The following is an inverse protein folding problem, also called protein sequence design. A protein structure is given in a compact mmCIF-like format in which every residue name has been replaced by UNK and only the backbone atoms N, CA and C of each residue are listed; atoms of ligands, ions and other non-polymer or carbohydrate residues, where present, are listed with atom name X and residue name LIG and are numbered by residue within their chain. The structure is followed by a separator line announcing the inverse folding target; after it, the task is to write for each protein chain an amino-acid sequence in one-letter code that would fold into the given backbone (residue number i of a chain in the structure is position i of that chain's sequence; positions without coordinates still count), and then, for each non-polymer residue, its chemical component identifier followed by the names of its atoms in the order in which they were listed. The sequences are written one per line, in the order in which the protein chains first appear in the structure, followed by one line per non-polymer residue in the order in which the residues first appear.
data_IF_668570558800
#
_entry.id   IF_668570558800
#
_cell.length_a   1.000
_cell.length_b   1.000
_cell.length_c   1.000
_cell.angle_alpha   90.00
_cell.angle_beta   90.00
_cell.angle_gamma   90.00
#
_symmetry.space_group_name_H-M   'P 1'
#
loop_
_entity.id
_entity.type
_entity.pdbx_description
1 polymer ?
#
# COMPACT_ATOMS: atom_id res chain seq x y z
N UNK A 1 -40.18 6.64 -27.51
CA UNK A 1 -39.91 6.79 -25.94
C UNK A 1 -38.97 5.17 -25.14
N UNK A 2 -39.82 4.16 -25.98
CA UNK A 2 -38.96 3.11 -25.33
C UNK A 2 -37.93 2.55 -24.98
N UNK A 3 -36.84 2.86 -26.20
CA UNK A 3 -35.68 2.36 -26.52
C UNK A 3 -34.93 2.71 -25.98
N UNK A 4 -34.93 4.22 -24.96
CA UNK A 4 -33.52 5.20 -24.30
C UNK A 4 -33.58 4.20 -23.07
N UNK A 5 -34.52 3.78 -22.21
CA UNK A 5 -34.60 2.96 -20.92
C UNK A 5 -33.84 1.87 -20.35
N UNK A 6 -33.89 0.96 -21.65
CA UNK A 6 -32.71 -0.17 -21.29
C UNK A 6 -31.49 0.38 -21.63
N UNK A 7 -30.99 1.67 -22.19
CA UNK A 7 -29.64 2.15 -22.97
C UNK A 7 -29.24 2.98 -21.76
N UNK A 8 -29.76 3.15 -20.89
CA UNK A 8 -29.81 4.34 -19.72
C UNK A 8 -29.65 3.43 -18.48
N UNK A 9 -30.01 2.55 -18.09
CA UNK A 9 -29.77 1.48 -16.92
C UNK A 9 -28.47 0.45 -17.63
N UNK A 10 -28.34 -0.12 -18.74
CA UNK A 10 -26.74 -0.58 -18.91
C UNK A 10 -25.66 0.56 -18.89
N UNK A 11 -25.83 1.90 -19.31
CA UNK A 11 -24.88 2.96 -18.88
C UNK A 11 -24.50 2.76 -17.04
N UNK A 12 -26.10 2.94 -16.43
CA UNK A 12 -26.06 3.03 -14.87
C UNK A 12 -25.32 1.94 -14.66
N UNK A 13 -25.30 0.43 -15.10
CA UNK A 13 -24.60 -0.68 -14.66
C UNK A 13 -23.14 -0.48 -14.63
N UNK A 14 -22.65 -0.34 -15.89
CA UNK A 14 -21.37 -0.06 -16.46
C UNK A 14 -20.48 0.98 -15.50
N UNK A 15 -21.49 1.91 -14.98
CA UNK A 15 -20.86 3.26 -14.14
C UNK A 15 -20.86 2.43 -12.06
N UNK A 16 -21.82 1.48 -12.03
CA UNK A 16 -22.09 0.36 -10.83
C UNK A 16 -20.76 -0.17 -10.61
N UNK A 17 -19.45 -0.39 -11.40
CA UNK A 17 -18.17 -1.16 -11.60
C UNK A 17 -16.68 -0.43 -11.21
N UNK A 18 -16.26 -1.15 -9.54
CA UNK A 18 -14.68 -0.45 -9.49
C UNK A 18 -15.11 0.28 -8.13
N UNK A 19 -16.10 -0.09 -7.23
CA UNK A 19 -15.38 0.33 -5.55
C UNK A 19 -14.45 -0.69 -5.40
N UNK A 20 -13.24 -0.39 -5.34
CA UNK A 20 -11.86 -1.39 -5.01
C UNK A 20 -12.45 -1.25 -3.58
N UNK A 21 -12.23 -1.96 -2.62
CA UNK A 21 -12.79 -2.12 -1.62
C UNK A 21 -11.25 -1.33 -0.89
N UNK A 22 -11.58 -0.24 -0.09
CA UNK A 22 -10.67 0.69 0.28
C UNK A 22 -10.14 -0.45 1.36
N UNK A 23 -8.56 0.10 1.14
CA UNK A 23 -7.72 -0.93 2.41
C UNK A 23 -7.91 -0.12 3.66
N UNK A 24 -7.99 -0.94 4.50
CA UNK A 24 -8.61 -0.66 6.44
C UNK A 24 -7.63 0.34 6.48
N UNK A 25 -8.31 1.76 6.88
CA UNK A 25 -7.19 2.29 7.47
C UNK A 25 -7.19 2.28 8.90
N UNK A 26 -6.11 1.99 8.90
CA UNK A 26 -4.90 1.89 10.64
C UNK A 26 -4.84 3.15 10.70
N UNK A 27 -6.01 3.58 11.44
CA UNK A 27 -5.44 5.40 11.90
C UNK A 27 -4.72 5.24 13.04
N UNK A 28 -3.70 5.67 13.29
CA UNK A 28 -3.09 6.36 14.56
C UNK A 28 -3.48 7.64 14.76
N UNK A 29 -3.38 7.76 15.54
CA UNK A 29 -3.58 9.33 16.28
C UNK A 29 -2.23 9.89 16.39
N UNK A 30 -1.61 11.00 15.60
CA UNK A 30 -0.49 11.16 15.66
C UNK A 30 -0.92 12.13 16.98
N UNK A 31 -1.31 12.66 17.10
CA UNK A 31 -2.11 14.03 18.55
C UNK A 31 -1.28 12.72 19.26
N UNK A 32 -1.49 11.24 19.96
CA UNK A 32 -1.24 10.66 20.83
C UNK A 32 0.04 10.34 20.75
N UNK A 33 1.01 10.39 20.18
CA UNK A 33 2.46 10.22 20.59
C UNK A 33 3.04 11.13 21.18
N UNK A 34 3.92 10.92 22.39
CA UNK A 34 4.82 11.27 23.20
C UNK A 34 5.38 12.48 22.61
N UNK A 35 5.57 13.63 23.24
CA UNK A 35 6.65 14.65 23.21
C UNK A 35 8.13 13.87 22.97
N UNK A 36 8.97 14.94 22.27
CA UNK A 36 10.25 14.37 22.25
C UNK A 36 10.82 14.46 23.78
N UNK A 37 11.49 13.38 24.48
CA UNK A 37 12.05 13.27 25.52
C UNK A 37 13.44 12.49 25.75
N UNK A 38 13.82 12.70 24.78
CA UNK A 38 15.64 12.20 24.53
C UNK A 38 15.94 11.02 23.97
N UNK A 39 14.64 10.10 23.66
CA UNK A 39 15.27 8.66 23.09
C UNK A 39 14.82 9.18 21.27
N UNK A 40 15.55 8.40 20.95
CA UNK A 40 15.14 8.33 19.13
C UNK A 40 14.19 7.75 18.90
N UNK A 41 13.36 6.54 19.98
CA UNK A 41 11.90 5.91 19.64
C UNK A 41 10.87 6.59 20.88
N UNK A 42 9.74 5.82 20.52
CA UNK A 42 8.34 6.04 21.23
C UNK A 42 8.06 4.98 21.67
N UNK A 43 7.50 4.31 22.45
CA UNK A 43 6.70 3.27 22.26
C UNK A 43 5.36 3.35 22.55
N UNK A 44 4.16 2.75 21.42
CA UNK A 44 3.00 3.53 21.48
C UNK A 44 2.03 2.04 21.57
N UNK A 45 1.06 1.87 21.83
CA UNK A 45 -0.02 0.95 22.12
C UNK A 45 0.66 -0.02 22.77
N UNK A 46 1.73 -0.35 23.78
CA UNK A 46 2.26 -1.35 24.07
C UNK A 46 3.33 -2.02 23.25
N UNK A 47 3.69 -1.33 22.15
CA UNK A 47 4.52 -2.15 20.90
C UNK A 47 3.51 -3.40 19.81
N UNK A 48 2.25 -3.06 19.96
CA UNK A 48 0.96 -4.06 19.88
C UNK A 48 0.60 -3.08 18.19
N UNK A 49 0.50 -3.83 17.35
CA UNK A 49 0.12 -3.71 16.10
C UNK A 49 -1.80 -3.01 16.44
N UNK A 50 -1.64 -1.97 15.37
CA UNK A 50 -3.46 -1.82 15.15
C UNK A 50 -4.26 -2.51 14.56
N UNK A 51 -4.57 -3.64 14.65
CA UNK A 51 -5.00 -4.60 13.90
C UNK A 51 -6.48 -4.72 14.05
N UNK A 52 -7.79 -4.77 13.47
CA UNK A 52 -8.70 -5.45 14.13
C UNK A 52 -8.89 -6.99 13.70
N UNK A 53 -10.36 -7.25 14.74
CA UNK A 53 -9.77 -8.91 15.40
C UNK A 53 -10.16 -9.94 13.66
N UNK A 54 -10.73 -9.39 12.60
CA UNK A 54 -10.62 -9.39 11.65
C UNK A 54 -9.53 -9.90 11.22
N UNK A 55 -8.67 -9.07 11.18
CA UNK A 55 -7.71 -8.98 10.34
C UNK A 55 -6.35 -9.81 10.99
N UNK A 56 -6.55 -10.74 12.17
CA UNK A 56 -5.94 -11.83 12.73
C UNK A 56 -6.66 -12.96 11.72
N UNK A 57 -5.68 -13.35 10.52
CA UNK A 57 -6.32 -14.08 9.82
C UNK A 57 -5.12 -14.85 9.59
N UNK A 58 -5.23 -16.34 9.29
CA UNK A 58 -3.96 -16.95 8.50
C UNK A 58 -4.03 -17.14 7.18
N UNK A 59 -5.48 -16.57 6.61
CA UNK A 59 -5.21 -16.62 4.96
C UNK A 59 -4.35 -15.49 4.26
N UNK A 60 -3.64 -15.83 3.17
CA UNK A 60 -2.62 -14.77 2.46
C UNK A 60 -3.34 -13.74 1.83
N UNK A 61 -3.20 -13.02 2.05
CA UNK A 61 -3.96 -11.47 1.43
C UNK A 61 -2.46 -10.06 0.79
N UNK A 62 -2.96 -9.68 0.40
CA UNK A 62 -2.37 -8.61 -0.21
C UNK A 62 -3.40 -7.08 -1.05
N UNK A 63 -3.11 -6.35 -0.06
CA UNK A 63 -3.67 -4.43 -0.85
C UNK A 63 -3.27 -3.59 -0.39
N UNK A 64 -3.25 -2.45 -1.21
CA UNK A 64 -2.70 -1.83 -1.47
C UNK A 64 -3.80 -0.51 -1.24
N UNK A 65 -3.92 0.61 -0.64
CA UNK A 65 -4.38 1.84 -1.22
C UNK A 65 -4.42 2.57 -2.76
N UNK A 66 -5.39 3.24 -2.99
CA UNK A 66 -4.69 3.87 -4.27
C UNK A 66 -3.74 5.22 -4.22
N UNK A 67 -3.59 5.56 -5.08
CA UNK A 67 -2.21 6.67 -5.12
C UNK A 67 -3.24 7.84 -4.75
N UNK A 68 -2.33 8.60 -4.09
CA UNK A 68 -3.03 10.20 -3.75
C UNK A 68 -2.93 11.15 -4.85
N UNK A 69 -3.74 12.21 -4.57
CA UNK A 69 -2.92 12.61 -5.99
C UNK A 69 -2.00 13.45 -6.14
N UNK A 70 -1.16 13.36 -5.87
CA UNK A 70 0.54 13.65 -6.12
C UNK A 70 1.19 12.34 -6.74
N UNK A 71 0.41 11.06 -6.68
CA UNK A 71 0.34 10.17 -7.05
C UNK A 71 1.78 9.12 -6.08
N UNK A 72 1.56 9.88 -4.37
CA UNK A 72 2.47 8.89 -3.30
C UNK A 72 1.50 7.69 -3.09
N UNK A 73 2.15 6.69 -2.37
CA UNK A 73 1.73 5.33 -1.89
C UNK A 73 1.02 6.02 -0.49
N UNK A 74 -0.29 5.43 -0.96
CA UNK A 74 -0.86 5.14 0.66
C UNK A 74 -0.90 3.96 1.23
N UNK A 75 -1.31 3.38 2.31
CA UNK A 75 -1.75 2.14 2.74
C UNK A 75 -1.14 1.27 1.98
N UNK A 76 -0.09 -0.21 2.46
CA UNK A 76 0.39 -1.53 1.49
C UNK A 76 0.02 -2.37 3.13
N UNK A 77 -0.97 -3.25 3.24
CA UNK A 77 -1.32 -3.86 4.01
C UNK A 77 -1.88 -5.38 3.49
N UNK A 78 -0.76 -6.61 4.14
CA UNK A 78 -1.10 -8.05 4.01
C UNK A 78 -0.63 -8.76 5.04
N UNK A 79 -1.68 -9.97 4.47
CA UNK A 79 -1.16 -11.03 5.42
C UNK A 79 -0.15 -11.64 4.48
N UNK A 80 1.28 -12.15 4.93
CA UNK A 80 2.08 -12.76 3.94
C UNK A 80 1.83 -14.59 3.75
N UNK A 81 1.63 -15.13 3.56
CA UNK A 81 1.91 -16.54 3.08
C UNK A 81 2.30 -16.70 1.91
N UNK A 82 2.79 -18.38 1.97
CA UNK A 82 3.26 -19.09 0.88
C UNK A 82 2.91 -18.73 -0.83
N UNK A 83 1.61 -18.68 -0.65
CA UNK A 83 1.12 -18.47 -1.97
C UNK A 83 1.33 -17.12 -2.35
N UNK A 84 1.64 -16.22 -2.09
CA UNK A 84 1.94 -14.52 -2.06
C UNK A 84 4.18 -14.59 -2.44
N UNK A 85 4.43 -15.29 -2.19
CA UNK A 85 6.10 -16.03 -2.32
C UNK A 85 6.06 -15.85 -3.63
N UNK A 86 7.27 -15.07 -4.38
CA UNK A 86 7.65 -15.17 -5.96
C UNK A 86 8.13 -16.90 -6.36
N UNK A 87 7.39 -17.24 -7.79
CA UNK A 87 7.83 -18.44 -7.99
C UNK A 87 9.17 -17.80 -9.21
N UNK A 88 9.49 -16.57 -9.48
CA UNK A 88 10.41 -16.80 -10.28
C UNK A 88 11.49 -15.10 -9.92
N UNK A 89 12.71 -15.02 -10.88
CA UNK A 89 13.78 -13.94 -10.48
C UNK A 89 13.19 -12.55 -10.02
N UNK A 90 13.61 -12.03 -9.32
CA UNK A 90 13.52 -10.64 -9.50
C UNK A 90 13.73 -10.09 -10.58
N UNK A 91 12.58 -9.04 -10.91
CA UNK A 91 12.95 -8.18 -12.07
C UNK A 91 13.46 -7.14 -11.47
N UNK A 92 14.34 -6.25 -12.36
CA UNK A 92 14.60 -4.63 -12.45
C UNK A 92 13.25 -4.13 -12.60
N UNK A 93 13.54 -3.00 -11.26
CA UNK A 93 12.01 -2.24 -11.33
C UNK A 93 12.74 -0.69 -11.08
N UNK A 94 14.33 -0.36 -11.90
CA UNK A 94 14.48 0.85 -12.39
C UNK A 94 14.03 1.82 -13.23
N UNK A 95 12.97 1.12 -13.72
CA UNK A 95 12.02 2.10 -14.43
C UNK A 95 10.75 3.03 -13.80
N UNK A 96 10.70 2.36 -12.52
CA UNK A 96 9.52 2.58 -12.01
C UNK A 96 10.00 3.90 -10.44
N UNK A 97 9.57 4.97 -10.57
CA UNK A 97 9.90 6.46 -9.81
C UNK A 97 9.29 6.32 -9.35
N UNK A 98 8.84 6.75 -7.83
CA UNK A 98 8.00 7.25 -6.75
C UNK A 98 8.20 8.30 -7.00
N UNK A 99 6.56 9.20 -6.60
CA UNK A 99 6.07 10.47 -6.85
C UNK A 99 7.32 11.38 -6.12
N UNK A 100 8.20 12.31 -6.95
CA UNK A 100 9.10 13.58 -6.37
C UNK A 100 10.29 12.02 -6.47
N UNK A 101 10.78 11.29 -6.95
CA UNK A 101 12.12 10.79 -7.04
C UNK A 101 13.22 11.56 -7.72
N UNK A 102 13.70 12.15 -6.93
CA UNK A 102 15.12 12.77 -7.19
C UNK A 102 16.55 11.95 -6.52
N UNK A 103 16.94 11.26 -7.39
CA UNK A 103 18.34 10.41 -6.96
C UNK A 103 19.67 11.35 -7.13
N UNK A 104 20.91 11.72 -6.26
CA UNK A 104 21.87 11.92 -6.10
C UNK A 104 22.80 11.70 -5.78
N UNK A 105 24.01 11.63 -6.53
CA UNK A 105 25.45 11.04 -6.27
C UNK A 105 26.39 11.81 -5.26
N UNK A 106 26.63 11.23 -3.97
CA UNK A 106 27.80 11.97 -3.66
C UNK A 106 28.91 10.54 -3.14
N UNK A 107 30.26 10.97 -3.74
CA UNK A 107 31.33 10.23 -3.46
C UNK A 107 31.23 8.89 -4.04
N UNK A 108 30.52 8.90 -5.29
CA UNK A 108 29.96 7.55 -6.03
C UNK A 108 29.24 6.69 -5.21
N UNK A 109 28.68 7.12 -4.81
CA UNK A 109 27.39 6.48 -3.81
C UNK A 109 25.79 7.14 -4.00
N UNK A 110 24.99 6.26 -4.62
CA UNK A 110 23.78 7.06 -4.19
C UNK A 110 23.38 7.50 -3.09
N UNK A 111 22.69 8.79 -2.69
CA UNK A 111 22.03 8.99 -1.19
C UNK A 111 20.74 8.52 -0.71
N UNK A 112 20.05 8.30 -2.09
CA UNK A 112 18.88 7.46 -1.60
C UNK A 112 18.69 6.49 -2.33
N UNK A 113 17.93 5.63 -1.63
CA UNK A 113 17.50 4.53 -2.10
C UNK A 113 15.95 4.25 -2.06
N UNK A 114 15.37 3.45 -2.69
CA UNK A 114 13.84 3.09 -2.87
C UNK A 114 13.85 2.19 -2.04
N UNK A 115 12.64 1.97 -1.05
CA UNK A 115 12.24 0.54 -0.57
C UNK A 115 11.11 0.75 -0.61
N UNK A 116 10.65 -0.58 -0.71
CA UNK A 116 9.66 -1.29 -0.94
C UNK A 116 9.17 -1.29 0.26
N UNK A 117 7.08 -1.12 0.50
CA UNK A 117 6.54 -1.57 1.11
C UNK A 117 6.05 -2.56 1.90
N UNK A 118 6.36 -3.98 0.91
CA UNK A 118 6.25 -4.96 1.04
C UNK A 118 7.21 -5.46 0.08
N UNK A 119 8.42 -6.63 0.89
CA UNK A 119 9.52 -6.98 0.14
C UNK A 119 9.22 -8.06 -0.91
N UNK A 120 9.90 -8.25 -1.87
CA UNK A 120 10.17 -8.55 -3.01
C UNK A 120 9.78 -10.47 -2.84
N UNK A 121 10.88 -11.01 -1.60
CA UNK A 121 10.54 -11.90 -0.83
C UNK A 121 9.21 -12.83 -0.30
N UNK A 122 8.54 -11.71 -0.25
CA UNK A 122 6.98 -11.94 0.49
C UNK A 122 5.81 -11.64 -0.75
N UNK A 123 6.24 -11.87 -1.96
CA UNK A 123 4.80 -11.22 -2.80
C UNK A 123 5.13 -11.49 -4.51
N UNK A 124 4.26 -12.05 -5.00
CA UNK A 124 4.69 -12.61 -6.30
C UNK A 124 4.61 -11.56 -7.36
N UNK A 125 3.86 -10.33 -7.07
CA UNK A 125 3.89 -9.10 -7.71
C UNK A 125 4.87 -8.14 -7.41
N UNK A 126 5.51 -7.33 -8.66
CA UNK A 126 6.05 -6.22 -8.36
C UNK A 126 5.09 -5.25 -8.77
N UNK A 127 4.80 -4.32 -7.43
CA UNK A 127 4.07 -3.35 -7.78
C UNK A 127 4.92 -1.75 -7.62
#
# INVERSE_FOLDING_TARGET
MRRVFPLLLLLALLLAGCQGEAAPAVSYDLDQVPAYAGEPYVVINDNQPFFGEEEYTTEAFETYSALDGLGRCGTAYACVGEELMPAGERESISSVKPSGWINVEYGGQYLYNRCHLIGFQDRKSVV
#
